data_IF_768518044973
#
_entry.id   IF_768518044973
#
_cell.length_a   1.000
_cell.length_b   1.000
_cell.length_c   1.000
_cell.angle_alpha   90.00
_cell.angle_beta   90.00
_cell.angle_gamma   90.00
#
_symmetry.space_group_name_H-M   'P 1'
#
loop_
_entity.id
_entity.type
_entity.pdbx_description
1 polymer ?
#
# COMPACT_ATOMS: atom_id res chain seq x y z
N UNK A 1 0.01 8.10 -14.92
CA UNK A 1 -0.96 8.21 -13.58
C UNK A 1 -1.10 7.18 -12.74
N UNK A 2 -0.85 6.58 -11.61
CA UNK A 2 -1.24 5.56 -10.94
C UNK A 2 -2.25 4.77 -10.94
N UNK A 3 -3.36 5.68 -11.09
CA UNK A 3 -4.57 5.61 -11.36
C UNK A 3 -4.67 5.13 -12.55
N UNK A 4 -4.68 5.62 -14.02
CA UNK A 4 -4.43 4.95 -14.98
C UNK A 4 -4.21 3.77 -15.26
N UNK A 5 -3.52 3.38 -14.35
CA UNK A 5 -2.14 2.24 -14.48
C UNK A 5 -3.50 0.84 -13.88
N UNK A 6 -4.45 1.02 -12.76
CA UNK A 6 -5.09 0.73 -12.16
C UNK A 6 -6.62 0.47 -12.70
N UNK A 7 -7.31 1.33 -13.75
CA UNK A 7 -8.25 1.61 -14.30
C UNK A 7 -8.47 0.83 -15.47
N UNK A 8 -9.17 -0.13 -15.95
CA UNK A 8 -9.79 -0.23 -17.55
C UNK A 8 -9.81 1.10 -18.11
N UNK A 9 -9.42 1.33 -18.93
CA UNK A 9 -9.86 2.93 -19.90
C UNK A 9 -11.13 2.56 -20.13
N UNK A 10 -12.09 1.70 -20.10
CA UNK A 10 -13.45 1.18 -21.04
C UNK A 10 -14.22 0.59 -19.78
N UNK A 11 -13.87 1.34 -18.34
CA UNK A 11 -14.81 0.36 -16.87
C UNK A 11 -14.94 1.54 -15.76
N UNK A 12 -16.05 1.85 -15.29
CA UNK A 12 -16.47 2.98 -14.56
C UNK A 12 -16.75 1.59 -13.01
N UNK A 13 -15.83 0.29 -13.17
CA UNK A 13 -15.56 -0.57 -11.95
C UNK A 13 -15.29 -0.06 -11.02
N UNK A 14 -16.16 0.10 -9.67
CA UNK A 14 -15.68 0.17 -8.48
C UNK A 14 -13.92 -0.75 -8.23
N UNK A 15 -13.12 0.80 -7.64
CA UNK A 15 -11.84 0.18 -7.26
C UNK A 15 -11.71 -0.54 -5.87
N UNK A 16 -11.24 -2.11 -5.68
CA UNK A 16 -11.15 -2.00 -4.73
C UNK A 16 -9.49 -1.79 -3.88
N UNK A 17 -9.30 -1.20 -2.69
CA UNK A 17 -8.09 -0.91 -1.82
C UNK A 17 -7.71 -1.44 -1.01
N UNK A 18 -6.75 -2.14 -0.40
CA UNK A 18 -6.58 -3.04 0.59
C UNK A 18 -5.37 -1.82 1.06
N UNK A 19 -5.06 -1.77 2.14
CA UNK A 19 -3.30 -1.85 2.70
C UNK A 19 -2.96 -2.72 3.10
N UNK A 20 -1.70 -2.70 3.14
CA UNK A 20 -0.72 -4.41 3.42
C UNK A 20 -0.31 -3.50 4.59
N UNK A 21 0.15 -4.15 5.51
CA UNK A 21 1.82 -4.13 6.63
C UNK A 21 2.07 -5.34 6.57
N UNK A 22 3.46 -4.79 5.68
CA UNK A 22 4.95 -5.70 5.23
C UNK A 22 5.42 -5.26 6.61
N UNK A 23 6.82 -6.28 6.54
CA UNK A 23 7.77 -5.98 7.55
C UNK A 23 8.31 -4.86 8.19
N UNK A 24 8.67 -4.00 6.69
CA UNK A 24 9.04 -2.73 6.47
C UNK A 24 8.23 -1.53 5.99
N UNK A 25 6.85 -2.08 5.47
CA UNK A 25 6.64 -1.38 4.33
C UNK A 25 5.06 -1.11 4.51
N UNK A 26 4.85 -0.43 4.10
CA UNK A 26 3.07 -0.14 3.73
C UNK A 26 2.43 0.18 2.54
N UNK A 27 1.73 -0.76 2.15
CA UNK A 27 1.60 -0.93 0.45
C UNK A 27 0.34 -0.97 0.61
N UNK A 28 -0.63 0.16 -0.38
CA UNK A 28 -1.71 0.04 -1.41
C UNK A 28 -1.53 -1.27 -2.32
N UNK A 29 -2.28 -1.97 -2.04
CA UNK A 29 -3.35 -2.84 -3.01
C UNK A 29 -4.56 -2.47 -3.87
N UNK A 30 -4.25 -2.02 -4.64
CA UNK A 30 -5.30 -1.46 -5.58
C UNK A 30 -5.39 -2.63 -6.78
N UNK A 31 -6.95 -2.90 -6.97
CA UNK A 31 -7.55 -3.59 -7.89
C UNK A 31 -8.63 -3.32 -8.49
N UNK A 32 -8.74 -3.15 -10.09
CA UNK A 32 -10.16 -3.17 -10.74
C UNK A 32 -10.77 -4.33 -10.59
N UNK A 33 -12.22 -4.58 -10.52
CA UNK A 33 -12.98 -5.48 -10.32
C UNK A 33 -12.88 -6.51 -11.87
N UNK A 34 -12.32 -7.55 -11.81
CA UNK A 34 -12.47 -8.15 -12.97
C UNK A 34 -11.13 -8.84 -13.53
N UNK A 35 -9.65 -7.78 -13.39
CA UNK A 35 -8.24 -7.78 -13.33
C UNK A 35 -7.78 -8.92 -12.69
N UNK A 36 -7.03 -9.76 -12.91
CA UNK A 36 -6.65 -10.96 -12.87
C UNK A 36 -5.40 -10.85 -11.12
N UNK A 37 -4.56 -9.50 -11.53
CA UNK A 37 -4.26 -9.34 -9.85
C UNK A 37 -4.21 -7.43 -9.30
N UNK A 38 -3.33 -7.48 -8.17
CA UNK A 38 -3.91 -6.44 -7.99
C UNK A 38 -2.44 -5.79 -8.46
N UNK A 39 -2.50 -4.10 -8.50
CA UNK A 39 -1.35 -3.27 -8.29
C UNK A 39 -0.86 -2.86 -6.91
N UNK A 40 0.56 -2.77 -6.80
CA UNK A 40 1.18 -2.88 -5.43
C UNK A 40 1.23 -1.69 -4.98
N UNK A 41 1.25 -0.56 -4.92
CA UNK A 41 1.69 0.73 -4.65
C UNK A 41 2.70 0.77 -3.18
N UNK A 42 3.82 0.90 -3.02
CA UNK A 42 4.48 1.29 -1.75
C UNK A 42 4.06 3.01 -1.20
N UNK A 43 3.58 2.94 -0.17
CA UNK A 43 3.24 4.45 0.10
C UNK A 43 4.32 5.22 0.12
N UNK A 44 5.51 5.08 0.82
CA UNK A 44 6.69 5.81 0.72
C UNK A 44 6.91 6.39 -0.83
N UNK A 45 6.56 5.89 -1.80
CA UNK A 45 7.11 6.31 -3.28
C UNK A 45 5.96 7.53 -3.19
N UNK A 46 4.51 7.25 -2.61
CA UNK A 46 3.71 8.84 -2.47
C UNK A 46 3.90 9.76 -1.75
N UNK A 47 4.67 9.74 -0.68
CA UNK A 47 4.62 10.71 0.47
C UNK A 47 5.60 11.16 0.25
N UNK A 48 6.81 10.42 -0.35
CA UNK A 48 8.42 11.16 0.13
C UNK A 48 8.83 12.33 -0.46
N UNK A 49 8.02 12.47 -1.44
CA UNK A 49 8.36 13.76 -2.21
C UNK A 49 7.48 15.00 -0.77
N UNK A 50 6.77 14.18 -0.24
CA UNK A 50 6.14 15.39 0.43
C UNK A 50 6.64 15.51 2.16
N UNK A 51 7.56 14.47 2.49
CA UNK A 51 7.94 14.77 3.88
C UNK A 51 9.14 14.16 4.19
N UNK A 52 10.13 14.50 5.37
CA UNK A 52 11.45 13.92 5.18
C UNK A 52 11.81 12.86 5.54
N UNK A 53 12.96 12.68 5.27
CA UNK A 53 13.25 11.25 5.63
C UNK A 53 13.64 10.62 6.91
N UNK A 54 13.60 11.48 8.03
CA UNK A 54 13.42 11.34 9.40
C UNK A 54 11.51 10.70 9.48
N UNK A 55 10.67 11.18 9.32
CA UNK A 55 9.41 11.07 9.22
C UNK A 55 8.84 9.54 8.45
N UNK A 56 9.84 9.35 7.10
CA UNK A 56 9.83 8.27 6.11
C UNK A 56 10.46 7.07 7.49
N UNK A 57 11.51 7.61 7.91
CA UNK A 57 11.91 6.33 9.37
C UNK A 57 11.17 5.91 10.30
N UNK A 58 10.23 6.97 11.17
CA UNK A 58 9.56 6.70 11.63
C UNK A 58 8.07 5.60 11.46
N UNK A 59 7.86 6.08 10.26
CA UNK A 59 6.77 5.05 9.83
C UNK A 59 6.80 4.10 8.92
N UNK A 60 8.12 3.59 8.56
CA UNK A 60 8.91 1.95 8.80
C UNK A 60 9.14 1.51 9.94
N UNK A 61 9.65 2.35 11.21
CA UNK A 61 9.41 1.43 12.62
C UNK A 61 7.87 1.53 12.98
N UNK A 62 7.36 2.29 12.62
CA UNK A 62 5.52 1.84 13.01
C UNK A 62 5.21 0.59 12.61
N UNK A 63 5.23 0.35 11.15
CA UNK A 63 4.95 -0.63 10.25
C UNK A 63 5.45 -1.89 11.04
N UNK A 64 7.00 -1.79 11.15
CA UNK A 64 7.38 -2.95 11.33
C UNK A 64 6.58 -3.23 13.06
N UNK A 65 6.83 -2.41 14.13
CA UNK A 65 6.06 -2.54 15.42
C UNK A 65 4.58 -3.06 15.56
N UNK A 66 4.27 -3.09 14.43
CA UNK A 66 2.41 -3.13 13.97
C UNK A 66 2.81 -4.70 13.49
N UNK A 67 3.40 -5.07 12.60
CA UNK A 67 4.07 -6.18 11.63
C UNK A 67 4.29 -7.47 12.59
N UNK A 68 5.14 -6.68 13.93
CA UNK A 68 5.30 -7.95 14.60
C UNK A 68 4.35 -8.04 15.58
N UNK A 69 3.14 -7.20 16.02
CA UNK A 69 2.30 -7.43 16.94
C UNK A 69 1.26 -8.27 16.67
N UNK A 70 0.85 -8.26 14.79
CA UNK A 70 0.11 -8.90 14.72
C UNK A 70 0.14 -10.43 13.97
N UNK A 71 2.03 -10.98 13.95
CA UNK A 71 2.39 -11.90 14.03
C UNK A 71 2.42 -12.95 14.68
N UNK A 72 2.34 -11.95 16.60
CA UNK A 72 2.45 -12.60 17.60
C UNK A 72 0.95 -13.14 18.03
N UNK A 73 0.05 -12.10 17.57
CA UNK A 73 -1.33 -12.56 17.66
C UNK A 73 -1.93 -13.25 16.67
N UNK A 74 -1.09 -13.76 16.01
CA UNK A 74 -1.54 -14.84 14.74
C UNK A 74 -0.69 -16.19 15.13
N UNK A 75 0.25 -16.29 16.30
CA UNK A 75 0.99 -17.45 16.85
C UNK A 75 -0.01 -18.51 18.01
#
# INVERSE_FOLDING_TARGET
>A
MLLEEVRDEDKTNRLLFKVLIEEDSLIISAKARGNKGPTLINIEEIIGPYVDSITIKRIRKTCNSIYLKKKQEAS
#
